data_IF_518518512460
#
_entry.id   IF_518518512460
#
_cell.length_a   1.000
_cell.length_b   1.000
_cell.length_c   1.000
_cell.angle_alpha   90.00
_cell.angle_beta   90.00
_cell.angle_gamma   90.00
#
_symmetry.space_group_name_H-M   'P 1'
#
loop_
_entity.id
_entity.type
_entity.pdbx_description
1 polymer ?
#
# COMPACT_ATOMS: atom_id res chain seq x y z
N UNK A 1 4.36 4.27 4.05
CA UNK A 1 5.59 3.19 4.51
C UNK A 1 6.47 3.96 5.28
N UNK A 2 7.30 4.65 4.85
CA UNK A 2 8.06 5.42 5.72
C UNK A 2 8.05 6.12 7.56
N UNK A 3 5.97 6.11 7.41
CA UNK A 3 6.00 6.48 8.94
C UNK A 3 5.54 5.67 9.24
N UNK A 4 4.63 4.30 8.66
CA UNK A 4 4.68 3.45 9.52
C UNK A 4 5.31 2.64 9.73
N UNK A 5 6.87 2.45 9.30
CA UNK A 5 8.21 1.85 9.26
C UNK A 5 8.82 2.38 10.70
N UNK A 6 8.71 3.38 11.26
CA UNK A 6 9.26 4.41 11.74
C UNK A 6 8.12 4.02 13.41
N UNK A 7 7.33 4.43 12.84
CA UNK A 7 6.17 3.29 14.14
C UNK A 7 6.39 2.00 14.31
N UNK A 8 6.64 0.88 13.39
CA UNK A 8 6.67 -0.52 13.58
C UNK A 8 8.02 -0.76 14.65
N UNK A 9 9.16 0.37 14.13
CA UNK A 9 10.68 0.09 14.59
C UNK A 9 10.87 -0.31 16.00
N UNK A 10 9.97 0.61 16.52
CA UNK A 10 10.02 0.49 17.73
C UNK A 10 9.78 -1.02 18.76
N UNK A 11 8.41 -0.94 18.50
CA UNK A 11 7.78 -2.20 18.93
C UNK A 11 8.52 -3.32 18.47
N UNK A 12 9.00 -3.92 17.10
CA UNK A 12 9.94 -4.96 17.23
C UNK A 12 11.62 -4.85 17.69
N UNK A 13 12.05 -3.94 17.54
CA UNK A 13 13.09 -3.53 18.48
C UNK A 13 13.31 -4.18 20.43
N UNK A 14 12.37 -3.72 20.75
CA UNK A 14 11.56 -3.98 21.87
C UNK A 14 11.69 -5.22 21.85
N UNK A 15 10.92 -6.32 20.98
CA UNK A 15 10.46 -7.48 20.74
C UNK A 15 11.65 -8.58 20.74
N UNK A 16 12.70 -7.76 19.51
CA UNK A 16 14.26 -8.53 19.67
C UNK A 16 15.24 -8.57 20.46
N UNK A 17 15.13 -7.51 21.25
CA UNK A 17 15.72 -7.60 22.90
C UNK A 17 15.11 -8.59 23.96
N UNK A 18 13.49 -8.50 23.64
CA UNK A 18 13.07 -9.46 24.97
C UNK A 18 13.09 -10.89 24.06
N UNK A 19 13.48 -11.11 23.20
CA UNK A 19 13.43 -12.52 22.43
C UNK A 19 15.00 -13.27 22.47
N UNK A 20 15.89 -12.15 22.00
CA UNK A 20 17.44 -12.71 21.50
C UNK A 20 18.38 -11.99 22.80
N UNK A 21 18.02 -11.10 23.79
CA UNK A 21 18.44 -10.65 24.76
C UNK A 21 19.37 -9.53 24.16
N UNK A 22 19.76 -8.64 25.10
CA UNK A 22 20.16 -7.29 25.68
C UNK A 22 21.81 -7.53 24.70
N UNK A 23 22.37 -8.47 24.59
CA UNK A 23 23.36 -8.82 23.83
C UNK A 23 23.73 -8.47 22.52
N UNK A 24 22.43 -8.90 22.05
CA UNK A 24 22.24 -8.75 20.20
C UNK A 24 22.35 -7.64 19.96
N UNK A 25 22.39 -6.33 20.79
CA UNK A 25 22.75 -4.96 20.01
C UNK A 25 24.21 -5.03 19.92
N UNK A 26 24.88 -5.52 20.33
CA UNK A 26 26.58 -5.06 20.46
C UNK A 26 27.30 -6.24 18.90
N UNK A 27 26.61 -6.69 18.09
CA UNK A 27 27.08 -7.47 16.68
C UNK A 27 26.61 -7.00 15.92
N UNK A 28 26.00 -5.58 15.64
CA UNK A 28 26.10 -4.80 14.35
C UNK A 28 27.32 -4.93 13.79
N UNK A 29 27.11 -6.02 12.56
CA UNK A 29 28.57 -5.66 11.74
C UNK A 29 28.26 -4.87 10.11
N UNK A 30 28.79 -4.83 9.39
CA UNK A 30 28.84 -3.74 8.36
C UNK A 30 28.12 -4.57 7.01
N UNK A 31 27.96 -6.14 6.93
CA UNK A 31 28.01 -6.61 6.04
C UNK A 31 25.87 -6.87 6.75
N UNK A 32 25.73 -6.66 7.75
CA UNK A 32 24.03 -6.40 8.36
C UNK A 32 23.47 -5.22 8.05
N UNK A 33 24.24 -4.14 8.15
CA UNK A 33 23.55 -3.12 7.57
C UNK A 33 23.28 -3.17 6.06
N UNK A 34 24.30 -3.62 5.25
CA UNK A 34 24.67 -3.35 3.79
C UNK A 34 22.92 -4.43 3.56
N UNK A 35 22.94 -5.50 4.27
CA UNK A 35 22.06 -6.45 3.93
C UNK A 35 20.34 -5.51 4.20
N UNK A 36 20.64 -5.02 4.99
CA UNK A 36 19.01 -4.51 6.34
C UNK A 36 19.12 -3.19 4.69
N UNK A 37 19.89 -2.33 4.51
CA UNK A 37 19.80 -1.23 3.89
C UNK A 37 19.57 -1.54 2.00
N UNK A 38 20.22 -2.89 1.80
CA UNK A 38 19.58 -3.27 0.41
C UNK A 38 18.32 -3.43 0.33
N UNK A 39 18.05 -4.25 1.30
CA UNK A 39 16.32 -4.97 1.29
C UNK A 39 15.60 -3.99 1.49
N UNK A 40 15.59 -2.55 2.63
CA UNK A 40 14.98 -1.14 2.59
C UNK A 40 14.67 -0.68 1.65
N UNK A 41 15.85 -0.43 0.71
CA UNK A 41 16.18 0.66 -0.59
C UNK A 41 16.05 -0.07 -1.72
N UNK A 42 16.63 -1.05 -2.01
CA UNK A 42 16.60 -1.79 -3.83
C UNK A 42 15.27 -2.52 -3.26
N UNK A 43 15.37 -3.65 -2.44
CA UNK A 43 14.16 -4.57 -2.81
C UNK A 43 12.82 -4.09 -2.28
N UNK A 44 12.68 -3.05 -1.32
CA UNK A 44 11.21 -2.84 -0.65
C UNK A 44 11.20 -0.96 -1.38
N UNK A 45 11.68 0.11 -1.41
CA UNK A 45 11.45 0.97 -2.14
C UNK A 45 11.69 1.07 -3.36
N UNK A 46 12.81 0.92 -3.79
CA UNK A 46 12.97 0.38 -5.43
C UNK A 46 11.73 -0.47 -6.09
N UNK A 47 11.45 -1.85 -5.29
CA UNK A 47 10.00 -1.90 -5.70
C UNK A 47 8.82 -1.55 -5.92
N UNK A 48 8.21 -0.92 -4.65
CA UNK A 48 7.39 -0.53 -4.22
C UNK A 48 7.13 0.79 -5.41
N UNK A 49 8.38 1.17 -5.91
CA UNK A 49 8.21 2.68 -6.74
C UNK A 49 7.91 2.06 -7.84
N UNK A 50 9.08 1.09 -8.29
CA UNK A 50 8.68 0.33 -10.01
C UNK A 50 7.47 0.02 -9.64
N UNK A 51 6.36 -1.18 -8.78
CA UNK A 51 4.79 -1.27 -8.70
C UNK A 51 4.54 0.14 -9.26
N UNK A 52 4.13 1.01 -8.49
CA UNK A 52 4.05 2.67 -8.15
C UNK A 52 3.83 2.94 -9.80
N UNK A 53 4.69 3.22 -10.32
CA UNK A 53 4.97 3.88 -11.53
C UNK A 53 4.29 2.69 -12.76
N UNK A 54 3.99 1.49 -12.35
CA UNK A 54 3.73 -0.12 -13.35
C UNK A 54 1.87 0.64 -12.82
N UNK A 55 1.44 0.38 -11.78
CA UNK A 55 -0.11 0.57 -11.33
C UNK A 55 -0.47 2.33 -12.38
N UNK A 56 0.58 3.45 -12.34
CA UNK A 56 0.01 4.80 -12.75
C UNK A 56 -0.22 4.38 -14.10
N UNK A 57 0.68 3.65 -14.77
CA UNK A 57 0.41 3.26 -16.29
C UNK A 57 -0.70 2.15 -17.27
N UNK A 58 -0.95 1.03 -16.15
CA UNK A 58 -1.75 -0.05 -16.28
C UNK A 58 -2.56 -0.80 -15.14
N UNK A 59 -3.51 -0.86 -15.66
CA UNK A 59 -4.56 -1.43 -14.80
C UNK A 59 -4.11 -2.12 -13.60
N UNK A 60 -4.50 -2.33 -12.73
CA UNK A 60 -3.76 -3.18 -11.28
C UNK A 60 -4.07 -4.67 -11.85
N UNK A 61 -5.38 -4.68 -12.75
CA UNK A 61 -6.14 -6.54 -13.08
C UNK A 61 -4.74 -7.11 -14.20
N UNK A 62 -4.33 -6.10 -14.56
CA UNK A 62 -3.32 -6.27 -16.22
C UNK A 62 -1.70 -7.00 -14.85
N UNK A 63 -1.36 -6.10 -14.51
CA UNK A 63 -0.07 -5.79 -13.99
C UNK A 63 0.00 -7.09 -11.90
N UNK A 64 -1.02 -7.35 -11.66
CA UNK A 64 -1.28 -8.33 -10.10
C UNK A 64 -1.14 -9.49 -10.49
N UNK A 65 -1.26 -10.41 -11.59
CA UNK A 65 -1.06 -12.04 -11.84
C UNK A 65 0.62 -11.86 -11.94
N UNK A 66 1.89 -10.68 -12.64
CA UNK A 66 2.59 -11.01 -12.48
C UNK A 66 3.58 -10.83 -10.99
N UNK A 67 2.79 -10.51 -10.46
CA UNK A 67 2.90 -11.11 -8.79
C UNK A 67 3.28 -12.99 -8.50
N UNK A 68 3.22 -13.30 -8.88
CA UNK A 68 2.92 -14.82 -9.10
C UNK A 68 4.11 -15.08 -9.29
N UNK A 69 5.30 -14.31 -10.10
CA UNK A 69 6.62 -14.48 -10.46
C UNK A 69 7.52 -14.23 -9.15
N UNK A 70 7.17 -13.66 -8.55
CA UNK A 70 8.12 -13.36 -7.36
C UNK A 70 8.42 -14.42 -6.40
N UNK A 71 8.05 -15.85 -6.29
CA UNK A 71 8.51 -16.79 -5.70
C UNK A 71 9.25 -17.64 -6.42
N UNK A 72 9.24 -17.93 -7.71
CA UNK A 72 10.15 -18.14 -9.05
C UNK A 72 11.36 -17.72 -9.05
N UNK A 73 11.48 -16.15 -9.04
CA UNK A 73 12.93 -15.45 -9.36
C UNK A 73 13.55 -15.46 -8.00
N UNK A 74 12.82 -15.53 -6.78
CA UNK A 74 13.12 -15.90 -5.59
C UNK A 74 14.23 -17.04 -4.79
N UNK A 75 13.03 -17.73 -5.26
CA UNK A 75 13.79 -19.12 -5.74
C UNK A 75 15.08 -19.78 -6.37
N UNK A 76 14.72 -18.95 -7.38
CA UNK A 76 16.14 -18.93 -8.65
C UNK A 76 16.89 -18.22 -8.13
N UNK A 77 16.94 -17.15 -7.95
CA UNK A 77 18.23 -16.27 -7.26
C UNK A 77 18.75 -16.99 -6.38
N UNK A 78 18.10 -17.70 -5.35
CA UNK A 78 18.35 -18.06 -4.19
C UNK A 78 19.13 -19.50 -4.76
N UNK A 79 18.97 -20.32 -5.49
CA UNK A 79 19.61 -21.41 -5.68
C UNK A 79 20.91 -21.12 -6.70
N UNK A 80 20.68 -20.27 -7.16
CA UNK A 80 21.88 -19.64 -8.23
C UNK A 80 22.98 -18.75 -7.21
N UNK A 81 22.72 -18.07 -5.85
CA UNK A 81 23.73 -17.68 -5.11
C UNK A 81 24.34 -18.76 -4.06
N UNK A 82 23.63 -19.58 -3.63
CA UNK A 82 23.66 -20.48 -2.25
C UNK A 82 24.06 -21.69 -2.82
N UNK A 83 23.56 -21.53 -4.46
CA UNK A 83 24.23 -23.48 -4.88
C UNK A 83 23.60 -24.06 -4.78
N UNK A 84 22.70 -23.86 -3.56
CA UNK A 84 21.92 -25.26 -2.96
C UNK A 84 20.73 -25.95 -4.19
N UNK A 85 20.84 -27.25 -4.40
CA UNK A 85 19.83 -28.14 -5.11
C UNK A 85 18.38 -27.85 -5.12
N UNK A 86 17.62 -27.41 -6.13
CA UNK A 86 16.24 -27.32 -5.83
C UNK A 86 15.59 -28.79 -6.10
N UNK A 87 14.70 -28.78 -5.38
CA UNK A 87 13.84 -30.19 -4.87
C UNK A 87 12.85 -30.30 -6.23
N UNK A 88 12.68 -31.39 -6.94
CA UNK A 88 11.81 -31.50 -7.38
C UNK A 88 10.15 -31.29 -6.98
N UNK A 89 9.95 -30.81 -6.02
CA UNK A 89 8.68 -30.79 -5.89
C UNK A 89 8.73 -29.36 -5.41
N UNK A 90 9.85 -28.41 -5.39
CA UNK A 90 9.52 -27.22 -5.65
C UNK A 90 9.64 -27.04 -7.12
N UNK A 91 10.88 -27.35 -8.08
CA UNK A 91 10.47 -27.66 -9.67
C UNK A 91 9.02 -27.36 -9.70
N UNK A 92 7.88 -28.53 -9.37
CA UNK A 92 6.84 -28.82 -9.75
C UNK A 92 6.00 -27.80 -8.95
N UNK A 93 5.92 -26.96 -8.24
CA UNK A 93 5.24 -25.73 -7.57
C UNK A 93 5.63 -24.61 -8.39
N UNK A 94 7.08 -24.62 -8.44
CA UNK A 94 7.10 -23.70 -9.80
C UNK A 94 6.23 -23.32 -11.27
N UNK A 95 6.44 -24.83 -11.95
CA UNK A 95 5.61 -25.07 -13.15
C UNK A 95 4.34 -24.64 -12.98
N UNK A 96 3.48 -24.92 -11.92
CA UNK A 96 2.15 -25.17 -11.14
C UNK A 96 1.88 -23.32 -11.16
N UNK A 97 3.18 -22.72 -10.30
CA UNK A 97 2.87 -20.87 -10.56
C UNK A 97 2.71 -20.44 -11.81
N UNK A 98 3.79 -20.53 -12.84
CA UNK A 98 3.57 -20.69 -14.35
C UNK A 98 2.46 -20.59 -15.10
N UNK A 99 1.92 -21.95 -14.62
CA UNK A 99 0.89 -21.97 -15.78
C UNK A 99 -0.44 -21.36 -15.28
N UNK A 100 -0.71 -21.21 -13.83
CA UNK A 100 -1.55 -20.40 -12.99
C UNK A 100 -1.57 -18.71 -13.66
N UNK A 101 -0.34 -18.09 -14.20
CA UNK A 101 0.04 -16.99 -14.68
C UNK A 101 -0.66 -17.02 -15.92
N UNK A 102 0.07 -18.11 -17.09
CA UNK A 102 -0.48 -18.11 -17.88
C UNK A 102 -2.11 -18.16 -18.07
N UNK A 103 -2.42 -19.15 -17.53
CA UNK A 103 -3.91 -19.15 -17.21
C UNK A 103 -4.93 -17.78 -17.17
N UNK A 104 -4.09 -16.74 -15.75
CA UNK A 104 -4.63 -15.67 -15.42
C UNK A 104 -4.21 -14.50 -16.80
N UNK A 105 -3.07 -14.78 -17.61
CA UNK A 105 -3.13 -13.86 -18.60
C UNK A 105 -4.19 -13.79 -19.65
N UNK A 106 -4.94 -15.00 -19.74
CA UNK A 106 -6.10 -14.87 -20.93
C UNK A 106 -7.68 -14.98 -20.94
N UNK A 107 -7.64 -14.52 -19.39
CA UNK A 107 -9.06 -13.70 -18.88
C UNK A 107 -8.78 -12.25 -19.63
N UNK A 108 -10.29 -11.93 -20.27
CA UNK A 108 -10.25 -10.48 -20.61
C UNK A 108 -10.57 -9.39 -19.48
N UNK A 109 -9.84 -8.28 -19.33
CA UNK A 109 -10.24 -7.01 -18.23
C UNK A 109 -11.83 -7.37 -18.09
N UNK A 110 -12.59 -7.53 -16.83
CA UNK A 110 -14.34 -6.79 -16.94
C UNK A 110 -14.18 -5.29 -17.97
N UNK A 111 -14.81 -5.11 -18.58
CA UNK A 111 -14.91 -3.83 -19.20
C UNK A 111 -15.93 -3.06 -18.17
N UNK A 112 -14.84 -2.28 -17.42
CA UNK A 112 -15.58 -1.05 -16.52
C UNK A 112 -16.58 -0.67 -17.28
N UNK A 113 -17.99 -0.86 -16.39
CA UNK A 113 -19.66 -0.43 -16.77
C UNK A 113 -19.31 1.21 -16.97
N UNK A 114 -19.74 1.55 -18.14
CA UNK A 114 -19.58 3.26 -17.65
C UNK A 114 -20.58 4.00 -17.29
N UNK A 115 -21.69 3.04 -16.35
CA UNK A 115 -22.11 3.59 -15.17
C UNK A 115 -21.79 4.12 -14.42
N UNK A 116 -20.84 3.77 -13.80
CA UNK A 116 -19.77 4.61 -12.15
C UNK A 116 -19.41 5.89 -12.20
N UNK A 117 -18.87 6.34 -13.92
CA UNK A 117 -18.75 7.73 -13.60
C UNK A 117 -19.89 8.73 -14.01
N UNK A 118 -20.82 7.89 -14.37
CA UNK A 118 -22.50 8.77 -13.84
C UNK A 118 -22.59 8.88 -12.89
N UNK A 119 -22.57 7.98 -11.68
CA UNK A 119 -22.88 8.27 -10.26
C UNK A 119 -22.07 9.08 -9.63
N UNK A 120 -20.91 9.20 -10.02
CA UNK A 120 -20.04 10.38 -9.38
C UNK A 120 -20.31 11.66 -9.52
N UNK A 121 -20.65 11.31 -10.87
CA UNK A 121 -20.81 13.19 -11.37
C UNK A 121 -21.55 13.64 -10.90
N UNK A 122 -23.51 13.26 -10.74
CA UNK A 122 -24.27 12.92 -10.75
C UNK A 122 -23.99 13.34 -8.96
N UNK A 123 -23.39 12.77 -7.87
CA UNK A 123 -23.47 13.09 -6.76
C UNK A 123 -22.70 14.29 -6.31
N UNK A 124 -21.46 14.85 -7.35
CA UNK A 124 -20.81 15.90 -6.75
C UNK A 124 -21.31 17.56 -7.60
N UNK A 125 -22.40 16.93 -8.76
CA UNK A 125 -23.36 17.86 -9.18
C UNK A 125 -24.24 18.15 -8.36
N UNK A 126 -24.87 17.35 -7.24
CA UNK A 126 -26.24 17.27 -6.44
C UNK A 126 -25.02 18.09 -5.28
N UNK A 127 -23.87 17.65 -4.98
CA UNK A 127 -23.83 18.12 -3.87
C UNK A 127 -23.55 19.76 -3.45
N UNK A 128 -22.58 20.18 -4.88
CA UNK A 128 -22.27 21.83 -5.16
C UNK A 128 -23.59 22.61 -5.70
N UNK A 129 -24.91 21.75 -6.21
CA UNK A 129 -26.24 22.28 -6.06
C UNK A 129 -26.50 22.80 -4.83
N UNK A 130 -26.70 21.61 -3.67
CA UNK A 130 -26.74 22.12 -2.59
C UNK A 130 -26.01 23.05 -1.66
N UNK A 131 -24.81 23.31 -2.26
CA UNK A 131 -23.81 23.80 -1.44
C UNK A 131 -23.86 25.14 -1.89
N UNK A 132 -24.39 25.29 -2.81
CA UNK A 132 -24.80 26.82 -3.61
C UNK A 132 -26.04 27.11 -3.13
N UNK A 133 -27.25 26.20 -2.75
CA UNK A 133 -28.64 26.64 -1.99
C UNK A 133 -28.36 26.80 -0.64
N UNK A 134 -27.14 27.58 0.11
CA UNK A 134 -26.72 27.97 1.37
C UNK A 134 -26.65 29.50 1.37
N UNK A 135 -27.17 30.30 1.21
CA UNK A 135 -26.30 31.56 1.72
C UNK A 135 -27.14 31.58 3.27
N UNK A 136 -26.49 32.33 3.87
CA UNK A 136 -27.12 33.16 5.08
C UNK A 136 -27.11 32.04 6.49
N UNK A 137 -25.92 31.70 6.58
CA UNK A 137 -25.54 31.28 8.60
C UNK A 137 -24.12 31.85 8.38
N UNK A 138 -23.85 33.18 8.57
CA UNK A 138 -23.11 33.92 9.03
C UNK A 138 -23.65 34.82 10.31
N UNK A 139 -22.97 34.15 11.17
CA UNK A 139 -23.56 34.49 12.37
C UNK A 139 -23.76 36.51 12.60
N UNK A 140 -24.66 36.28 13.68
CA UNK A 140 -24.86 37.64 14.23
C UNK A 140 -24.52 37.44 15.58
N UNK A 141 -23.47 37.75 16.45
CA UNK A 141 -23.42 37.82 17.81
C UNK A 141 -24.50 38.65 18.59
N UNK A 142 -25.09 38.11 19.64
CA UNK A 142 -26.15 38.95 20.19
C UNK A 142 -25.35 40.10 20.90
N UNK A 143 -25.65 41.40 20.14
CA UNK A 143 -25.38 42.20 20.25
C UNK A 143 -26.55 42.93 21.14
N UNK A 144 -26.26 43.56 22.77
CA UNK A 144 -27.00 44.24 23.28
C UNK A 144 -28.66 44.85 23.02
N UNK A 145 -29.70 44.81 23.59
CA UNK A 145 -30.51 45.80 23.25
C UNK A 145 -30.89 46.31 24.90
N UNK A 146 -31.22 47.56 25.03
CA UNK A 146 -31.61 47.98 26.78
C UNK A 146 -32.63 47.68 27.59
N UNK A 147 -32.88 48.23 28.36
CA UNK A 147 -33.64 48.33 29.15
C UNK A 147 -34.61 49.45 28.63
N UNK A 148 -35.90 49.27 27.98
CA UNK A 148 -36.93 50.16 28.87
C UNK A 148 -38.69 49.74 28.16
N UNK A 149 -39.27 49.18 28.42
CA UNK A 149 -40.77 49.13 28.07
C UNK A 149 -42.09 48.47 29.19
N UNK A 150 -42.07 49.44 30.09
CA UNK A 150 -43.28 50.19 31.15
C UNK A 150 -44.41 48.71 30.48
N UNK A 151 -44.91 48.52 31.18
CA UNK A 151 -46.44 47.71 31.66
C UNK A 151 -47.21 47.87 33.54
N UNK A 152 -47.81 48.20 33.76
CA UNK A 152 -48.64 49.74 33.54
C UNK A 152 -48.52 50.26 34.90
#
# INVERSE_FOLDING_TARGET
MVWVSAVSSVPLLVLAVLVEGPSSLGVVTAEGVGAVLYTALISTLGGFGVWGLLLARYDASVVAPYALLVPIFGLSSAALFTGEPISPVTVAAGVLIVAGLLYAGRRPAPAVAPGTDYLRTLVVRAWARRAASRPDTVLLPPSAEPSDRLTP
#
